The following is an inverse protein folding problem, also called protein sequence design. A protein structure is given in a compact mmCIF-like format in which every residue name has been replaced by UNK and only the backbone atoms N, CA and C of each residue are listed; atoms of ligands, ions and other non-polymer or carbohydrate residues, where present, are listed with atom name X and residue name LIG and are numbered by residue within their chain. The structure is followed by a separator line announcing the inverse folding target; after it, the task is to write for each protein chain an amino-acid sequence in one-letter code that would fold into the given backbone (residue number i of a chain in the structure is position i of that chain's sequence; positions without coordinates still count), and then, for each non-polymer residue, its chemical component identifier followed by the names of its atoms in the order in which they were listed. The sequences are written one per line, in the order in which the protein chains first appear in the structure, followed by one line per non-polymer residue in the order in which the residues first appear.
data_IF_637373199342
#
_entry.id   IF_637373199342
#
_cell.length_a   1.000
_cell.length_b   1.000
_cell.length_c   1.000
_cell.angle_alpha   90.00
_cell.angle_beta   90.00
_cell.angle_gamma   90.00
#
_symmetry.space_group_name_H-M   'P 1'
#
loop_
_entity.id
_entity.type
_entity.pdbx_description
1 polymer ?
#
# COMPACT_ATOMS: atom_id res chain seq x y z
N UNK A 1 -25.49 -4.61 2.27
CA UNK A 1 -25.44 -4.64 3.93
C UNK A 1 -26.14 -3.04 4.63
N UNK A 2 -27.04 -3.07 5.71
CA UNK A 2 -27.39 -1.90 5.81
C UNK A 2 -25.91 -1.14 6.49
N UNK A 3 -25.86 0.31 6.63
CA UNK A 3 -24.63 1.22 6.64
C UNK A 3 -25.13 1.88 7.65
N UNK A 4 -24.56 2.75 8.04
CA UNK A 4 -24.75 4.12 8.48
C UNK A 4 -23.58 4.92 8.43
N UNK A 5 -23.64 6.10 7.11
CA UNK A 5 -22.56 7.16 7.53
C UNK A 5 -22.21 7.85 8.61
N UNK A 6 -21.43 7.80 9.37
CA UNK A 6 -20.77 8.66 10.26
C UNK A 6 -20.70 10.34 9.96
N UNK A 7 -19.70 9.96 9.07
CA UNK A 7 -19.57 11.33 8.40
C UNK A 7 -19.55 11.57 6.89
N UNK A 8 -19.65 12.86 6.64
CA UNK A 8 -19.28 13.16 5.32
C UNK A 8 -17.94 14.48 5.47
N UNK A 9 -16.89 14.38 4.67
CA UNK A 9 -15.91 15.29 4.85
C UNK A 9 -15.39 16.09 3.24
N UNK A 10 -15.87 17.32 2.66
CA UNK A 10 -15.49 17.63 1.59
C UNK A 10 -13.75 18.37 1.66
N UNK A 11 -12.98 17.98 0.48
CA UNK A 11 -11.87 18.15 0.12
C UNK A 11 -11.71 18.08 -0.81
N UNK A 12 -10.63 18.96 -1.22
CA UNK A 12 -9.95 19.01 -2.55
C UNK A 12 -9.48 17.70 -3.73
N UNK A 13 -9.27 16.71 -3.09
CA UNK A 13 -9.29 15.73 -3.21
C UNK A 13 -10.75 14.95 -3.62
N UNK A 14 -11.74 15.04 -3.61
CA UNK A 14 -12.98 14.80 -3.42
C UNK A 14 -13.51 14.85 -2.00
N UNK A 15 -14.72 14.07 -1.88
CA UNK A 15 -15.68 14.01 -0.65
C UNK A 15 -15.23 12.57 0.30
N UNK A 16 -14.86 12.83 1.56
CA UNK A 16 -15.03 11.41 1.99
C UNK A 16 -15.93 11.42 2.82
N UNK A 17 -16.35 9.90 3.13
CA UNK A 17 -17.52 9.88 4.14
C UNK A 17 -16.97 8.49 4.74
N UNK A 18 -16.78 8.22 5.92
CA UNK A 18 -16.77 7.54 6.50
C UNK A 18 -18.35 6.48 7.15
N UNK A 19 -18.58 5.55 6.53
CA UNK A 19 -19.28 4.33 6.62
C UNK A 19 -19.13 3.32 7.97
N UNK A 20 -20.03 3.47 8.51
CA UNK A 20 -20.13 2.05 9.24
C UNK A 20 -20.90 0.58 9.08
N UNK A 21 -20.41 -0.52 8.65
CA UNK A 21 -21.55 -1.74 8.32
C UNK A 21 -22.35 -1.74 9.65
N UNK A 22 -24.02 -2.08 9.93
CA UNK A 22 -24.52 -2.19 10.80
C UNK A 22 -23.82 -3.97 11.28
N UNK A 23 -23.75 -4.45 10.15
CA UNK A 23 -23.57 -6.20 10.04
C UNK A 23 -22.40 -6.60 10.92
N UNK A 24 -21.27 -5.71 10.48
CA UNK A 24 -19.92 -6.33 10.95
C UNK A 24 -19.19 -5.31 12.25
N UNK A 25 -20.24 -3.79 12.15
CA UNK A 25 -19.28 -3.27 12.90
C UNK A 25 -18.26 -2.75 11.83
N UNK A 26 -18.14 -2.93 11.06
CA UNK A 26 -16.37 -2.32 10.55
C UNK A 26 -16.71 -0.86 10.40
N UNK A 27 -15.96 -0.18 9.91
CA UNK A 27 -15.37 1.37 9.05
C UNK A 27 -14.83 0.91 7.58
N UNK A 28 -15.97 1.78 6.95
CA UNK A 28 -15.24 1.78 5.75
C UNK A 28 -14.91 3.46 5.45
N UNK A 29 -13.86 3.72 4.64
CA UNK A 29 -13.30 4.82 4.08
C UNK A 29 -13.68 5.09 2.57
N UNK A 30 -14.66 5.74 2.04
CA UNK A 30 -15.07 5.74 1.12
C UNK A 30 -14.58 7.23 0.36
N UNK A 31 -14.05 7.48 -0.69
CA UNK A 31 -13.81 8.52 -1.58
C UNK A 31 -14.11 8.45 -3.04
N UNK A 32 -14.55 9.18 -3.55
CA UNK A 32 -15.01 9.20 -5.09
C UNK A 32 -15.77 7.72 -5.78
N UNK A 33 -16.55 7.19 -5.03
CA UNK A 33 -17.05 5.93 -5.17
C UNK A 33 -16.75 4.86 -4.60
N UNK A 34 -15.49 4.58 -4.16
CA UNK A 34 -14.58 3.52 -4.36
C UNK A 34 -14.86 3.06 -2.58
N UNK A 35 -14.53 2.10 -2.46
CA UNK A 35 -14.03 2.01 -0.66
C UNK A 35 -12.34 1.84 -1.07
N UNK A 36 -11.66 2.65 -0.22
CA UNK A 36 -10.32 2.86 -0.07
C UNK A 36 -9.66 1.82 0.92
N UNK A 37 -10.44 1.74 2.10
CA UNK A 37 -10.14 0.88 3.20
C UNK A 37 -11.08 0.50 3.95
N UNK A 38 -11.11 -0.43 4.45
CA UNK A 38 -11.87 -1.18 5.97
C UNK A 38 -11.30 -1.65 6.64
N UNK A 39 -11.81 -1.30 7.69
CA UNK A 39 -11.22 -2.25 8.96
C UNK A 39 -12.21 -2.54 10.04
N UNK A 40 -12.02 -3.63 11.30
CA UNK A 40 -12.54 -3.63 12.70
C UNK A 40 -12.82 -2.62 13.47
N UNK A 41 -13.66 -2.69 14.27
CA UNK A 41 -13.41 -1.47 15.17
C UNK A 41 -12.27 -1.45 16.28
N UNK A 42 -11.16 -2.23 15.66
CA UNK A 42 -9.85 -2.19 16.35
C UNK A 42 -8.49 -1.08 15.05
N UNK A 43 -9.53 -0.80 14.00
CA UNK A 43 -8.75 -0.39 12.97
C UNK A 43 -7.43 -1.55 12.65
N UNK A 44 -8.05 -2.94 12.80
CA UNK A 44 -7.41 -3.84 11.71
C UNK A 44 -8.10 -3.91 10.47
N UNK A 45 -7.39 -4.09 9.62
CA UNK A 45 -8.10 -3.78 7.71
C UNK A 45 -8.81 -5.29 7.78
N UNK A 46 -10.22 -4.83 6.62
CA UNK A 46 -10.50 -6.13 5.94
C UNK A 46 -9.44 -6.44 4.96
N UNK A 47 -8.86 -5.73 3.74
CA UNK A 47 -8.39 -6.12 2.82
C UNK A 47 -7.30 -6.85 2.80
N UNK A 48 -7.28 -7.91 1.70
CA UNK A 48 -5.92 -8.90 1.67
C UNK A 48 -4.79 -8.32 1.96
N UNK A 49 -4.42 -7.39 0.72
CA UNK A 49 -3.47 -6.10 0.50
C UNK A 49 -2.61 -6.07 1.44
N UNK A 50 -3.36 -5.31 2.12
CA UNK A 50 -3.01 -4.37 3.44
C UNK A 50 -2.21 -5.53 4.64
N UNK A 51 -2.75 -6.77 4.53
CA UNK A 51 -2.12 -8.27 5.62
C UNK A 51 -0.79 -8.44 4.48
N UNK A 52 -1.13 -8.77 3.00
CA UNK A 52 0.17 -9.12 2.91
C UNK A 52 1.46 -8.02 2.52
N UNK A 53 0.82 -6.52 2.71
CA UNK A 53 1.80 -6.02 2.83
C UNK A 53 2.78 -6.24 4.33
N UNK A 54 1.92 -5.73 5.41
CA UNK A 54 2.07 -6.09 6.95
C UNK A 54 2.87 -7.47 6.95
N UNK A 55 2.45 -8.81 6.18
CA UNK A 55 2.95 -10.02 6.32
C UNK A 55 4.60 -9.74 5.52
N UNK A 56 4.68 -9.39 4.66
CA UNK A 56 5.90 -9.07 3.72
C UNK A 56 6.70 -8.44 4.80
N UNK A 57 6.63 -7.37 5.06
CA UNK A 57 7.23 -6.11 6.07
C UNK A 57 7.49 -6.96 7.20
N UNK A 58 7.06 -7.55 7.62
CA UNK A 58 7.10 -8.71 9.10
C UNK A 58 8.06 -9.97 8.74
N UNK A 59 8.22 -9.82 7.18
CA UNK A 59 9.39 -11.06 7.42
C UNK A 59 10.99 -10.08 7.57
N UNK A 60 10.87 -8.58 7.28
CA UNK A 60 12.49 -8.50 7.76
C UNK A 60 12.97 -7.66 8.46
N UNK A 61 13.83 -6.90 8.83
CA UNK A 61 14.36 -6.28 10.03
C UNK A 61 14.04 -5.11 9.99
N UNK A 62 12.94 -4.64 9.05
CA UNK A 62 12.50 -3.14 9.32
C UNK A 62 11.96 -2.59 10.69
N UNK A 63 12.17 -1.62 11.05
CA UNK A 63 11.61 -1.14 11.78
C UNK A 63 11.26 0.71 11.62
N UNK A 64 11.67 1.76 11.12
CA UNK A 64 11.42 2.74 10.10
C UNK A 64 10.61 2.50 9.16
N UNK A 65 9.26 2.63 8.71
CA UNK A 65 8.60 2.42 8.12
C UNK A 65 7.85 3.78 7.79
N UNK A 66 8.10 4.04 5.66
CA UNK A 66 7.43 5.25 5.63
C UNK A 66 6.07 4.70 4.99
N UNK A 67 5.38 5.10 4.83
CA UNK A 67 3.59 5.41 4.29
C UNK A 67 3.79 6.45 3.38
N UNK A 68 3.41 6.40 2.37
CA UNK A 68 2.83 7.48 1.33
C UNK A 68 1.63 7.09 0.51
N UNK A 69 0.78 7.56 0.56
CA UNK A 69 -0.98 7.62 1.15
C UNK A 69 -1.27 7.09 2.93
N UNK A 70 -2.48 7.58 3.11
CA UNK A 70 -3.08 7.41 4.24
C UNK A 70 -4.36 6.69 4.16
N UNK A 71 -5.14 7.02 3.29
CA UNK A 71 -6.51 6.18 3.61
C UNK A 71 -7.30 6.29 4.90
N UNK A 72 -7.61 5.14 5.39
CA UNK A 72 -8.05 5.03 6.34
C UNK A 72 -6.70 4.57 7.67
N UNK A 73 -5.76 4.62 6.87
CA UNK A 73 -4.39 4.41 7.70
C UNK A 73 -4.35 2.99 8.11
N UNK A 74 -4.99 2.27 8.03
CA UNK A 74 -5.27 0.45 8.51
C UNK A 74 -3.64 -0.20 8.52
N UNK A 75 -3.07 0.44 7.17
CA UNK A 75 -1.74 -0.31 7.62
C UNK A 75 -0.97 0.30 8.58
N UNK A 76 -0.68 1.52 8.96
CA UNK A 76 0.01 2.30 10.07
C UNK A 76 -0.64 1.88 10.94
N UNK A 77 -1.60 1.51 11.45
CA UNK A 77 -2.34 0.90 12.82
C UNK A 77 -1.80 -0.04 12.91
N UNK A 78 -1.63 -1.01 12.02
CA UNK A 78 -1.44 -2.40 12.03
C UNK A 78 0.22 -2.56 12.78
N UNK A 79 1.05 -1.73 11.79
CA UNK A 79 2.72 -1.71 12.07
C UNK A 79 2.92 -0.97 13.32
N UNK A 80 2.46 0.22 13.53
CA UNK A 80 2.43 0.66 14.83
C UNK A 80 2.49 -0.12 16.15
N UNK A 81 1.29 -0.85 15.86
CA UNK A 81 0.70 -1.48 17.16
C UNK A 81 1.83 -2.64 17.08
N UNK A 82 2.40 -3.57 15.62
CA UNK A 82 3.62 -4.69 16.05
C UNK A 82 5.00 -3.93 16.43
N UNK A 83 5.12 -2.62 16.89
CA UNK A 83 6.28 -1.87 16.85
C UNK A 83 6.81 -1.06 16.37
N UNK A 84 6.84 -0.67 15.09
CA UNK A 84 7.56 -0.36 13.80
C UNK A 84 7.44 1.03 14.25
N UNK A 85 8.61 1.76 14.28
CA UNK A 85 8.48 3.72 14.00
C UNK A 85 7.76 3.77 12.90
N UNK A 86 6.30 4.52 12.70
CA UNK A 86 5.77 4.41 11.45
C UNK A 86 5.83 5.97 11.28
N UNK A 87 6.33 6.56 10.08
CA UNK A 87 5.81 7.91 9.48
C UNK A 87 5.09 7.68 8.46
N UNK A 88 4.10 8.39 8.40
CA UNK A 88 2.91 8.55 7.63
C UNK A 88 2.87 9.98 6.84
N UNK A 89 2.86 10.01 5.16
CA UNK A 89 2.72 11.16 4.26
C UNK A 89 1.76 11.48 3.36
N UNK A 90 0.68 11.95 3.50
CA UNK A 90 -0.48 12.02 2.98
C UNK A 90 -1.11 13.76 2.27
N UNK A 91 -0.88 14.04 1.10
CA UNK A 91 -1.58 14.50 0.45
C UNK A 91 -2.71 15.58 0.98
N UNK A 92 -3.99 14.37 1.64
CA UNK A 92 -4.83 15.00 2.36
C UNK A 92 -4.77 15.14 3.73
N UNK A 93 -4.63 16.48 3.82
CA UNK A 93 -4.87 16.37 5.82
C UNK A 93 -6.26 15.93 6.80
N UNK A 94 -6.90 15.86 6.07
CA UNK A 94 -7.98 15.20 6.27
C UNK A 94 -8.16 13.38 6.42
N UNK A 95 -7.55 12.95 5.83
CA UNK A 95 -7.04 11.55 5.33
C UNK A 95 -6.47 11.07 6.81
N UNK A 96 -5.41 11.62 7.81
CA UNK A 96 -4.52 11.76 8.36
C UNK A 96 -6.06 11.43 9.90
N UNK A 97 -6.85 12.79 9.78
CA UNK A 97 -7.83 13.19 10.96
C UNK A 97 -8.82 12.28 11.09
N UNK A 98 -9.07 11.68 9.92
CA UNK A 98 -10.19 10.95 9.90
C UNK A 98 -9.72 9.08 10.59
N UNK A 99 -8.52 9.07 9.83
CA UNK A 99 -7.74 7.74 10.13
C UNK A 99 -7.79 7.58 11.97
N UNK A 100 -7.41 8.51 12.62
CA UNK A 100 -6.97 8.94 13.46
C UNK A 100 -8.15 8.87 14.62
N UNK A 101 -9.67 9.32 13.91
CA UNK A 101 -10.75 9.00 14.56
C UNK A 101 -11.60 8.13 14.50
N UNK A 102 -11.31 7.49 13.62
CA UNK A 102 -12.38 5.96 13.19
C UNK A 102 -11.71 5.18 12.64
N UNK A 103 -10.15 4.86 12.60
CA UNK A 103 -9.48 3.75 12.44
C UNK A 103 -8.77 3.26 13.01
N UNK A 104 -8.55 4.15 14.37
CA UNK A 104 -7.71 3.53 15.91
C UNK A 104 -5.93 3.97 14.89
N UNK A 105 -5.78 4.94 14.40
CA UNK A 105 -4.19 5.18 14.07
C UNK A 105 -3.30 6.36 15.04
N UNK A 106 -2.38 5.44 16.33
CA UNK A 106 -2.21 5.48 17.27
C UNK A 106 -1.42 7.43 16.78
N UNK A 107 -1.26 7.85 18.00
CA UNK A 107 -1.27 9.13 18.01
C UNK A 107 -0.03 9.74 17.96
N UNK A 108 0.66 8.82 18.66
CA UNK A 108 2.45 9.09 18.07
C UNK A 108 3.10 8.26 16.76
N UNK A 109 2.18 7.86 15.37
CA UNK A 109 2.71 7.92 14.41
C UNK A 109 2.84 9.11 13.88
N UNK A 110 4.45 9.59 13.61
CA UNK A 110 4.47 10.48 12.66
C UNK A 110 3.71 10.80 11.47
N UNK A 111 3.14 12.21 11.02
CA UNK A 111 2.46 12.38 10.46
C UNK A 111 2.58 13.69 9.36
N UNK A 112 3.06 13.73 8.06
CA UNK A 112 2.81 14.97 7.29
C UNK A 112 2.18 15.02 6.15
N UNK A 113 2.06 16.24 6.11
CA UNK A 113 0.68 16.81 5.09
C UNK A 113 1.16 17.04 3.37
N UNK A 114 1.93 16.24 3.00
CA UNK A 114 2.47 16.57 1.73
C UNK A 114 2.51 15.43 0.57
N UNK A 115 2.99 16.28 -1.00
CA UNK A 115 3.51 15.28 -1.55
C UNK A 115 4.85 14.10 -1.18
N UNK A 116 4.32 12.67 -1.85
CA UNK A 116 5.14 11.97 -1.32
C UNK A 116 6.31 12.05 -1.96
N UNK A 117 6.81 12.44 -3.22
CA UNK A 117 7.77 12.28 -3.71
C UNK A 117 8.66 14.21 -3.43
N UNK A 118 7.71 14.63 -2.94
CA UNK A 118 8.25 16.26 -2.07
C UNK A 118 8.95 16.14 -1.53
N UNK A 119 8.20 14.88 -0.10
CA UNK A 119 9.07 14.45 1.00
C UNK A 119 10.00 14.33 0.92
N UNK A 120 10.11 12.86 0.17
CA UNK A 120 11.53 12.04 -0.46
C UNK A 120 12.64 13.18 -0.60
N UNK A 121 12.35 14.14 -1.61
CA UNK A 121 13.29 14.88 -2.17
C UNK A 121 13.74 16.14 -0.54
N UNK A 122 13.24 16.51 -0.01
CA UNK A 122 13.52 17.35 0.87
C UNK A 122 14.06 16.80 2.34
N UNK A 123 13.83 15.34 2.81
CA UNK A 123 14.01 14.64 3.90
C UNK A 123 15.12 13.73 3.71
N UNK A 124 15.80 13.89 4.52
CA UNK A 124 16.93 13.31 4.49
C UNK A 124 17.00 12.03 5.25
N UNK A 125 15.96 11.88 6.51
CA UNK A 125 16.01 10.17 6.80
C UNK A 125 15.86 9.09 6.20
N UNK A 126 16.02 7.82 6.31
CA UNK A 126 16.46 7.18 6.03
C UNK A 126 15.47 5.80 6.72
N UNK A 127 14.56 5.04 5.63
CA UNK A 127 13.72 4.21 6.05
C UNK A 127 14.35 2.45 5.77
N UNK A 128 13.42 2.14 6.63
CA UNK A 128 13.84 0.35 6.49
C UNK A 128 13.27 -0.17 5.21
N UNK A 129 11.78 0.16 5.46
CA UNK A 129 10.49 0.35 4.64
C UNK A 129 9.99 1.25 3.79
N UNK A 130 9.82 1.22 2.77
CA UNK A 130 9.10 2.39 2.07
C UNK A 130 7.64 2.01 1.81
N UNK A 131 6.30 2.48 1.35
CA UNK A 131 5.43 1.72 1.26
C UNK A 131 4.82 2.38 0.53
N UNK A 132 4.22 2.37 -0.93
CA UNK A 132 3.39 3.36 -1.92
C UNK A 132 2.20 2.62 -1.63
N UNK A 133 0.89 3.62 -1.28
CA UNK A 133 -0.53 2.92 -0.99
C UNK A 133 -1.25 4.17 -1.21
N UNK A 134 -0.63 5.05 -2.47
CA UNK A 134 -1.42 6.62 -2.99
C UNK A 134 -2.12 5.86 -3.87
N UNK A 135 -3.40 6.68 -4.56
CA UNK A 135 -4.19 6.36 -5.82
C UNK A 135 -4.75 7.91 -5.99
N UNK A 136 -5.23 7.71 -7.53
CA UNK A 136 -5.68 9.20 -7.90
C UNK A 136 -6.36 7.83 -9.02
N UNK A 137 -7.98 8.08 -9.07
CA UNK A 137 -8.58 7.86 -9.82
C UNK A 137 -8.36 5.60 -9.92
N UNK A 138 -8.11 5.37 -8.72
CA UNK A 138 -7.84 3.68 -8.85
C UNK A 138 -6.30 3.42 -9.31
N UNK A 139 -5.51 4.26 -9.92
CA UNK A 139 -4.05 4.49 -10.51
C UNK A 139 -3.41 4.90 -9.37
N UNK A 140 -2.00 4.15 -9.32
CA UNK A 140 -0.77 4.83 -8.45
C UNK A 140 -0.36 6.42 -9.76
N UNK A 141 -0.18 7.55 -8.75
CA UNK A 141 -0.37 8.64 -9.24
C UNK A 141 1.87 8.64 -10.07
N UNK A 142 1.15 9.03 -11.92
CA UNK A 142 2.15 9.17 -12.30
C UNK A 142 3.96 9.22 -11.94
N UNK A 143 4.18 10.21 -11.00
CA UNK A 143 4.92 10.95 -10.35
C UNK A 143 5.14 9.71 -9.16
N UNK A 144 4.66 9.29 -8.42
CA UNK A 144 5.39 8.25 -7.43
C UNK A 144 5.20 6.96 -8.19
N UNK A 145 4.99 6.75 -9.19
CA UNK A 145 5.92 5.53 -9.56
C UNK A 145 6.75 5.59 -11.04
N UNK A 146 7.54 6.99 -11.07
CA UNK A 146 8.85 7.13 -12.16
C UNK A 146 10.12 6.69 -12.40
N UNK A 147 10.99 6.32 -12.74
CA UNK A 147 12.13 6.34 -12.47
C UNK A 147 13.08 7.06 -11.57
N UNK A 148 12.64 8.55 -11.78
CA UNK A 148 13.04 9.65 -10.97
C UNK A 148 12.70 9.69 -9.55
N UNK A 149 11.11 9.09 -9.71
CA UNK A 149 10.75 8.66 -7.98
C UNK A 149 11.78 7.86 -7.48
N UNK A 150 11.74 7.03 -8.13
CA UNK A 150 12.01 5.56 -7.45
C UNK A 150 13.91 5.47 -7.35
N UNK A 151 15.05 6.73 -8.06
CA UNK A 151 15.75 6.81 -7.52
C UNK A 151 16.01 7.88 -6.25
N UNK A 152 14.82 8.79 -5.90
CA UNK A 152 14.91 8.94 -4.40
C UNK A 152 14.37 8.05 -3.65
N UNK A 153 13.52 7.33 -3.88
CA UNK A 153 13.23 6.31 -3.08
C UNK A 153 14.64 5.55 -2.53
N UNK A 154 15.35 5.07 -3.41
CA UNK A 154 16.97 4.58 -3.45
C UNK A 154 17.53 5.20 -2.78
N UNK A 155 17.74 6.79 -2.45
CA UNK A 155 18.63 7.37 -1.60
C UNK A 155 18.11 7.49 -0.02
N UNK A 156 16.67 6.70 0.16
CA UNK A 156 16.12 6.73 1.25
C UNK A 156 15.76 6.17 2.32
N UNK A 157 16.28 4.36 1.14
CA UNK A 157 15.92 3.08 1.72
C UNK A 157 17.27 2.99 2.48
N UNK A 158 17.45 2.10 3.44
CA UNK A 158 18.16 1.47 4.12
C UNK A 158 18.87 0.71 3.32
N UNK A 159 20.19 -0.11 3.53
CA UNK A 159 20.83 -0.82 2.74
C UNK A 159 20.19 -2.20 2.29
N UNK A 160 20.01 -2.39 3.42
CA UNK A 160 18.81 -4.46 3.80
C UNK A 160 17.10 -3.39 3.18
N UNK A 161 16.64 -2.28 3.02
CA UNK A 161 15.57 -1.93 3.15
C UNK A 161 14.74 -2.22 1.82
N UNK A 162 13.68 -2.57 2.24
CA UNK A 162 12.42 -2.79 1.12
C UNK A 162 11.47 -1.64 0.62
N UNK A 163 11.12 -1.48 -0.67
CA UNK A 163 9.62 -0.66 -1.36
C UNK A 163 8.90 -1.58 -1.70
N UNK A 164 7.37 -1.24 -0.67
CA UNK A 164 6.70 -1.86 -1.91
C UNK A 164 5.38 -1.02 -2.55
N UNK A 165 4.72 -1.17 -3.51
CA UNK A 165 3.58 -0.09 -3.90
C UNK A 165 2.17 -1.63 -3.97
N UNK A 166 1.56 -0.89 -3.52
CA UNK A 166 0.29 -1.16 -3.77
C UNK A 166 -0.46 -1.22 -5.52
N UNK A 167 -0.61 -1.73 -6.37
CA UNK A 167 -1.23 -1.62 -7.80
C UNK A 167 -2.61 -2.18 -7.71
N UNK A 168 -3.77 -1.48 -8.38
CA UNK A 168 -4.93 -2.29 -8.68
C UNK A 168 -5.06 -2.70 -9.53
N UNK A 169 -5.08 -3.89 -10.46
CA UNK A 169 -5.28 -3.91 -11.11
C UNK A 169 -6.58 -4.68 -11.89
N UNK A 170 -7.90 -3.63 -12.58
CA UNK A 170 -8.73 -3.92 -13.29
C UNK A 170 -9.37 -4.80 -14.02
N UNK A 171 -8.41 -5.46 -14.64
CA UNK A 171 -8.36 -6.76 -15.49
C UNK A 171 -7.47 -7.68 -15.96
N UNK A 172 -7.55 -8.74 -16.43
CA UNK A 172 -6.85 -9.47 -16.68
C UNK A 172 -5.35 -9.30 -17.01
N UNK A 173 -6.03 -8.40 -18.50
CA UNK A 173 -4.97 -8.00 -19.12
C UNK A 173 -4.08 -6.55 -19.28
N UNK A 174 -4.32 -6.17 -17.77
CA UNK A 174 -3.60 -4.70 -16.89
C UNK A 174 -2.38 -5.02 -16.73
N UNK A 175 -1.13 -4.45 -17.44
CA UNK A 175 0.22 -3.98 -17.42
C UNK A 175 0.72 -3.27 -16.21
N UNK A 176 -0.47 -2.36 -15.95
CA UNK A 176 0.35 -1.32 -14.58
C UNK A 176 1.43 -1.83 -13.98
N UNK A 177 1.10 -3.17 -13.14
CA UNK A 177 1.81 -3.54 -12.43
C UNK A 177 3.18 -4.15 -12.90
N UNK A 178 3.46 -4.74 -14.26
CA UNK A 178 4.61 -4.92 -14.82
C UNK A 178 5.45 -3.56 -15.80
N UNK A 179 4.37 -2.56 -15.77
CA UNK A 179 5.40 -1.01 -16.02
C UNK A 179 5.83 -0.75 -14.82
N UNK A 180 5.37 -1.05 -13.55
CA UNK A 180 5.91 -0.25 -12.42
C UNK A 180 7.25 -0.88 -12.11
N UNK A 181 6.96 -2.19 -12.19
CA UNK A 181 8.25 -3.02 -11.88
C UNK A 181 8.98 -2.58 -12.73
N UNK A 182 9.24 -2.33 -14.41
CA UNK A 182 10.02 -2.46 -15.02
C UNK A 182 10.74 -1.17 -14.92
N UNK A 183 9.85 -0.09 -14.59
CA UNK A 183 10.51 1.33 -14.03
C UNK A 183 11.39 1.00 -12.52
N UNK A 184 11.04 0.31 -11.63
CA UNK A 184 11.62 0.10 -10.22
C UNK A 184 13.48 -0.92 -10.96
N UNK A 185 12.87 -1.38 -11.46
CA UNK A 185 14.02 -2.48 -12.19
C UNK A 185 15.07 -1.56 -12.89
N UNK A 186 14.72 -0.57 -13.65
CA UNK A 186 15.73 0.41 -14.73
C UNK A 186 15.97 0.82 -13.34
N UNK A 187 15.52 1.32 -12.49
CA UNK A 187 16.00 2.57 -11.16
C UNK A 187 17.31 1.59 -10.67
N UNK A 188 17.06 0.72 -10.58
CA UNK A 188 18.53 -0.75 -10.12
C UNK A 188 18.03 -1.38 -8.97
N UNK A 189 16.48 -1.69 -9.03
CA UNK A 189 16.27 -2.56 -8.14
C UNK A 189 15.83 -3.78 -8.28
N UNK A 190 16.04 -4.78 -7.57
CA UNK A 190 15.84 -6.20 -7.70
C UNK A 190 14.50 -6.59 -7.16
N UNK A 191 14.00 -6.24 -8.49
CA UNK A 191 11.98 -6.81 -7.99
C UNK A 191 11.50 -8.36 -8.18
N UNK A 192 9.93 -8.28 -7.40
CA UNK A 192 9.28 -9.41 -7.65
C UNK A 192 7.63 -8.37 -7.17
N UNK A 193 6.93 -9.52 -7.99
CA UNK A 193 5.71 -8.94 -7.45
C UNK A 193 4.50 -10.23 -7.04
N UNK A 194 3.54 -9.90 -6.23
CA UNK A 194 2.73 -10.73 -5.24
C UNK A 194 1.34 -10.26 -5.93
N UNK A 195 0.56 -11.22 -5.94
CA UNK A 195 -0.89 -10.78 -7.53
C UNK A 195 -1.79 -11.51 -6.62
N UNK A 196 -2.84 -11.05 -6.07
CA UNK A 196 -4.09 -11.55 -5.64
C UNK A 196 -4.25 -12.48 -6.92
N UNK A 197 -5.05 -13.57 -6.48
CA UNK A 197 -5.83 -14.63 -7.46
C UNK A 197 -7.36 -13.61 -8.17
N UNK A 198 -7.39 -14.21 -9.80
CA UNK A 198 -8.54 -13.85 -10.29
C UNK A 198 -8.13 -13.08 -11.51
N UNK A 199 -9.35 -13.05 -12.62
CA UNK A 199 -9.08 -11.78 -13.75
C UNK A 199 -9.08 -10.38 -13.44
N UNK A 200 -9.97 -9.90 -12.54
CA UNK A 200 -10.65 -8.57 -12.74
C UNK A 200 -10.37 -8.15 -11.02
N UNK A 201 -10.18 -6.96 -10.91
CA UNK A 201 -10.28 -6.04 -9.71
C UNK A 201 -9.29 -6.57 -8.48
N UNK A 202 -8.32 -6.56 -8.51
CA UNK A 202 -7.00 -6.91 -7.69
C UNK A 202 -6.26 -6.47 -7.59
N UNK A 203 -5.67 -6.86 -6.27
CA UNK A 203 -4.10 -5.99 -6.06
C UNK A 203 -3.04 -6.66 -6.55
N UNK A 204 -2.14 -6.27 -7.05
CA UNK A 204 -0.58 -6.42 -6.74
C UNK A 204 -0.05 -5.75 -5.89
N UNK A 205 1.57 -6.51 -5.42
CA UNK A 205 2.32 -5.59 -4.73
C UNK A 205 3.18 -5.74 -5.10
N UNK A 206 4.13 -4.87 -6.22
CA UNK A 206 5.12 -4.56 -6.97
C UNK A 206 6.43 -4.28 -5.84
N UNK A 207 7.50 -4.88 -5.73
CA UNK A 207 8.14 -5.17 -4.53
C UNK A 207 9.22 -4.73 -5.32
N UNK A 208 10.30 -4.37 -4.22
CA UNK A 208 11.78 -4.01 -4.74
C UNK A 208 12.97 -3.78 -3.45
N UNK A 209 13.95 -4.19 -3.65
CA UNK A 209 15.26 -3.97 -2.66
C UNK A 209 15.73 -5.36 -2.11
N UNK A 210 15.72 -5.22 -0.60
CA UNK A 210 16.00 -6.82 -0.08
C UNK A 210 14.59 -7.83 0.06
N UNK A 211 13.81 -8.14 -1.09
CA UNK A 211 12.58 -8.76 -1.12
C UNK A 211 13.14 -10.12 -1.58
N UNK A 212 14.41 -10.64 -2.58
CA UNK A 212 14.86 -11.85 -2.91
C UNK A 212 13.82 -13.32 -2.11
N UNK A 213 14.23 -12.76 -0.99
CA UNK A 213 14.31 -14.67 -0.40
C UNK A 213 12.60 -14.54 0.72
N UNK A 214 11.76 -13.50 0.49
CA UNK A 214 10.46 -13.30 1.16
C UNK A 214 9.49 -14.38 0.44
N UNK A 215 8.68 -14.84 1.21
CA UNK A 215 7.49 -15.82 1.09
C UNK A 215 6.45 -15.41 1.28
N UNK A 216 5.35 -16.22 0.56
CA UNK A 216 4.20 -15.60 0.77
C UNK A 216 3.48 -15.16 2.22
N UNK A 217 3.17 -14.11 2.34
CA UNK A 217 2.67 -13.40 3.77
C UNK A 217 1.45 -14.47 4.15
N UNK A 218 1.46 -14.61 5.64
CA UNK A 218 0.70 -14.92 6.57
C UNK A 218 -0.40 -13.80 7.63
N UNK A 219 -1.18 -14.62 7.64
CA UNK A 219 -2.23 -13.67 8.47
C UNK A 219 -1.57 -13.43 9.93
N UNK A 220 -0.96 -12.30 10.11
CA UNK A 220 -0.11 -12.54 11.00
C UNK A 220 -0.79 -11.49 12.60
N UNK A 221 -2.04 -10.62 12.13
CA UNK A 221 -2.91 -9.80 13.03
C UNK A 221 -4.18 -9.88 12.66
N UNK A 222 -5.19 -10.81 12.99
CA UNK A 222 -6.20 -11.38 13.18
C UNK A 222 -7.57 -10.19 13.14
N UNK A 223 -8.40 -9.84 12.00
CA UNK A 223 -9.75 -8.69 12.51
C UNK A 223 -10.47 -9.98 12.98
N UNK A 224 -11.77 -9.02 14.03
CA UNK A 224 -12.34 -9.57 14.60
C UNK A 224 -13.54 -9.58 13.61
N UNK A 225 -13.38 -9.46 12.41
CA UNK A 225 -14.72 -9.60 11.64
C UNK A 225 -14.22 -10.11 10.07
N UNK A 226 -15.36 -11.29 9.56
CA UNK A 226 -14.23 -11.47 7.89
C UNK A 226 -13.40 -12.62 8.27
N UNK A 227 -12.59 -12.77 8.98
CA UNK A 227 -11.35 -13.49 9.47
C UNK A 227 -11.30 -14.31 8.59
N UNK A 228 -11.97 -15.13 8.36
CA UNK A 228 -11.90 -16.61 7.32
C UNK A 228 -11.92 -16.41 6.10
N UNK A 229 -12.72 -15.54 5.08
CA UNK A 229 -12.56 -14.37 4.11
C UNK A 229 -11.31 -13.61 3.76
N UNK A 230 -10.48 -13.14 4.85
CA UNK A 230 -9.53 -12.22 4.70
C UNK A 230 -8.54 -13.05 4.57
N UNK A 231 -8.46 -14.28 5.71
CA UNK A 231 -7.26 -15.91 5.74
C UNK A 231 -7.15 -16.36 4.13
N UNK A 232 -8.64 -16.52 3.73
CA UNK A 232 -8.86 -17.47 2.25
C UNK A 232 -8.06 -16.48 1.16
N UNK A 233 -8.32 -15.05 0.80
CA UNK A 233 -7.87 -14.48 -0.13
C UNK A 233 -6.55 -14.27 0.10
N UNK A 234 -5.57 -13.72 1.31
CA UNK A 234 -4.74 -13.81 1.68
C UNK A 234 -3.44 -15.08 0.80
N UNK A 235 -4.08 -16.16 1.75
CA UNK A 235 -3.70 -17.51 1.31
C UNK A 235 -3.59 -17.83 -0.17
N UNK A 236 -4.61 -17.12 -0.83
CA UNK A 236 -4.62 -17.29 -2.69
C UNK A 236 -3.50 -16.15 -3.17
N UNK A 237 -2.84 -15.48 -2.83
CA UNK A 237 -2.03 -14.45 -3.50
C UNK A 237 -0.59 -15.42 -3.92
N UNK A 238 -0.32 -15.14 -4.76
CA UNK A 238 1.30 -15.62 -4.82
C UNK A 238 1.88 -15.41 -5.64
N UNK A 239 3.17 -14.99 -5.85
CA UNK A 239 4.22 -14.40 -6.29
C UNK A 239 4.62 -14.75 -7.74
N UNK A 240 4.58 -14.12 -8.83
CA UNK A 240 4.90 -14.08 -9.77
C UNK A 240 5.69 -14.71 -10.52
N UNK A 241 6.05 -16.04 -11.23
CA UNK A 241 6.87 -17.02 -11.44
C UNK A 241 8.41 -16.52 -11.49
N UNK A 242 9.58 -16.51 -11.22
CA UNK A 242 10.55 -16.26 -11.56
C UNK A 242 11.25 -16.25 -12.78
N UNK A 243 12.03 -15.60 -13.49
CA UNK A 243 12.78 -15.73 -14.77
C UNK A 243 11.68 -15.16 -15.96
N UNK A 244 10.76 -14.17 -15.99
CA UNK A 244 10.87 -13.07 -17.46
C UNK A 244 11.75 -12.44 -16.64
N UNK A 245 13.05 -11.88 -17.05
CA UNK A 245 14.25 -10.84 -17.12
C UNK A 245 13.48 -9.39 -17.61
N UNK A 246 12.91 -8.88 -16.27
CA UNK A 246 12.50 -6.99 -16.74
C UNK A 246 13.36 -6.58 -17.92
N UNK A 247 14.98 -7.02 -17.99
CA UNK A 247 15.24 -6.36 -19.36
C UNK A 247 15.52 -6.55 -20.75
N UNK A 248 14.55 -7.65 -20.79
CA UNK A 248 14.49 -8.11 -22.55
C UNK A 248 13.36 -7.35 -23.03
N UNK A 249 12.51 -6.72 -22.39
CA UNK A 249 11.28 -6.20 -23.24
C UNK A 249 11.43 -4.62 -23.47
N UNK A 250 12.45 -3.86 -23.11
CA UNK A 250 12.86 -2.70 -23.33
C UNK A 250 13.49 -2.31 -24.58
N UNK A 251 14.22 -3.60 -25.66
CA UNK A 251 14.85 -3.28 -26.67
C UNK A 251 14.29 -3.63 -27.90
N UNK A 252 13.23 -3.57 -27.90
CA UNK A 252 12.21 -4.23 -29.14
C UNK A 252 11.14 -2.42 -29.51
N UNK A 253 11.49 -1.47 -28.64
CA UNK A 253 10.04 -0.15 -29.20
C UNK A 253 11.20 0.74 -29.60
N UNK A 254 12.26 1.00 -29.10
CA UNK A 254 13.34 1.62 -29.98
C UNK A 254 13.79 1.75 -31.57
N UNK A 255 12.65 0.48 -32.10
CA UNK A 255 12.98 0.54 -33.79
C UNK A 255 11.94 0.05 -34.32
N UNK A 256 10.66 0.86 -34.44
CA UNK A 256 9.61 1.16 -35.11
C UNK A 256 9.40 2.84 -35.21
#
# INVERSE_FOLDING_TARGET
MPTITLTKTPTEFGEIWIVQSRAAGSHLYWQEGWAQSEADRNGVSLAPYVHAIFGLVAQTTANATLMIGCGGGTLGTMLARAGHSVTVVDINSQSIALARQYFSLPKHVTSYVEDGASFLARNDAVFDAIIIDAFVEEKVPRHLCSVEFFGLVRQRLAPAGCVLINVFLQHGSDLSADIIAGRMAHAGFHVRVLVSPGPNERNAIVMGGAVATLREPALLMKPEVLYEEVAADLQAMRFRGGRRSWNSRTRSEQTA
#
